data_IF_041246160988
#
_entry.id   IF_041246160988
#
_cell.length_a   1.000
_cell.length_b   1.000
_cell.length_c   1.000
_cell.angle_alpha   90.00
_cell.angle_beta   90.00
_cell.angle_gamma   90.00
#
_symmetry.space_group_name_H-M   'P 1'
#
loop_
_entity.id
_entity.type
_entity.pdbx_description
1 polymer ?
#
# COMPACT_ATOMS: atom_id res chain seq x y z
N UNK A 1 1.45 -15.62 12.09
CA UNK A 1 1.04 -14.47 12.36
C UNK A 1 1.49 -12.83 12.65
N UNK A 2 2.89 -13.33 12.94
CA UNK A 2 4.05 -12.19 12.69
C UNK A 2 4.33 -12.03 11.20
N UNK A 3 4.63 -13.27 10.73
CA UNK A 3 4.91 -13.31 9.17
C UNK A 3 3.47 -12.20 8.11
N UNK A 4 2.49 -12.46 8.96
CA UNK A 4 1.18 -12.09 7.87
C UNK A 4 1.19 -10.22 8.22
N UNK A 5 2.00 -9.51 9.42
CA UNK A 5 2.15 -8.45 10.00
C UNK A 5 3.17 -7.81 9.25
N UNK A 6 4.13 -8.27 9.02
CA UNK A 6 5.55 -8.30 7.81
C UNK A 6 5.01 -8.27 6.41
N UNK A 7 4.13 -8.98 5.86
CA UNK A 7 3.52 -9.17 4.48
C UNK A 7 2.95 -7.75 4.13
N UNK A 8 2.23 -7.14 4.95
CA UNK A 8 1.38 -6.38 4.80
C UNK A 8 1.94 -5.04 5.44
N UNK A 9 3.19 -4.91 6.52
CA UNK A 9 3.98 -4.00 6.09
C UNK A 9 5.10 -3.96 4.83
N UNK A 10 5.41 -4.51 4.48
CA UNK A 10 6.37 -4.56 3.57
C UNK A 10 5.71 -4.46 2.12
N UNK A 11 4.63 -4.50 2.12
CA UNK A 11 3.43 -4.11 0.93
C UNK A 11 3.24 -2.45 0.98
N UNK A 12 3.10 -2.58 2.03
CA UNK A 12 2.84 -0.85 2.66
C UNK A 12 3.98 0.02 2.30
N UNK A 13 5.50 -0.50 2.57
CA UNK A 13 6.64 0.05 2.28
C UNK A 13 6.67 0.49 0.76
N UNK A 14 6.64 -0.84 0.03
CA UNK A 14 6.56 -0.67 -1.14
C UNK A 14 5.45 0.57 -1.65
N UNK A 15 4.59 0.53 -1.22
CA UNK A 15 3.40 1.43 -1.57
C UNK A 15 3.86 2.95 -1.51
N UNK A 16 4.18 3.36 -0.58
CA UNK A 16 4.92 4.32 0.00
C UNK A 16 5.61 4.72 -0.91
N UNK A 17 6.68 4.14 -1.65
CA UNK A 17 8.23 4.30 -2.74
C UNK A 17 7.09 4.41 -3.98
N UNK A 18 6.15 3.49 -4.08
CA UNK A 18 5.37 3.69 -5.64
C UNK A 18 4.34 4.88 -5.82
N UNK A 19 4.00 5.56 -4.44
CA UNK A 19 3.08 6.53 -4.42
C UNK A 19 3.88 7.99 -4.78
N UNK A 20 5.26 8.04 -4.43
CA UNK A 20 6.45 8.67 -4.88
C UNK A 20 7.06 8.46 -6.25
N UNK A 21 7.44 7.60 -6.79
CA UNK A 21 8.25 7.22 -7.88
C UNK A 21 6.86 6.97 -9.19
N UNK A 22 5.98 6.16 -9.13
CA UNK A 22 4.56 6.13 -9.99
C UNK A 22 3.71 7.20 -10.30
N UNK A 23 2.88 7.30 -9.34
CA UNK A 23 1.57 8.08 -8.77
C UNK A 23 1.92 9.36 -8.82
N UNK A 24 2.92 10.28 -8.15
CA UNK A 24 3.26 11.55 -8.63
C UNK A 24 4.40 11.79 -9.20
N UNK A 25 5.19 11.51 -9.92
CA UNK A 25 6.26 11.79 -10.37
C UNK A 25 6.00 10.63 -12.01
N UNK A 26 5.52 9.53 -12.33
CA UNK A 26 5.25 8.85 -13.74
C UNK A 26 6.69 8.66 -14.23
N UNK A 27 7.08 7.96 -13.22
CA UNK A 27 8.31 7.04 -13.45
C UNK A 27 8.31 5.98 -14.65
N UNK A 28 7.59 5.10 -14.98
CA UNK A 28 7.21 4.63 -15.42
C UNK A 28 5.29 4.60 -16.19
N UNK A 29 5.05 3.62 -16.90
CA UNK A 29 3.63 3.41 -17.48
C UNK A 29 3.58 1.65 -17.59
N UNK A 30 2.92 1.23 -17.51
CA UNK A 30 2.66 -0.61 -18.02
C UNK A 30 1.10 -0.46 -18.76
N UNK A 31 1.33 -1.53 -19.44
CA UNK A 31 -0.16 -1.43 -20.76
C UNK A 31 -0.39 -3.29 -20.61
N UNK A 32 -0.86 -3.85 -19.51
CA UNK A 32 -1.40 -5.04 -19.27
C UNK A 32 -3.07 -5.30 -20.28
N UNK A 33 -3.48 -4.20 -20.36
CA UNK A 33 -4.31 -4.15 -21.30
C UNK A 33 -5.71 -5.13 -21.06
N UNK A 34 -6.07 -5.17 -19.75
CA UNK A 34 -6.75 -5.80 -18.73
C UNK A 34 -8.06 -4.91 -18.61
N UNK A 35 -8.19 -3.33 -18.09
CA UNK A 35 -9.29 -2.55 -17.98
C UNK A 35 -9.07 -1.21 -19.06
N UNK A 36 -10.88 -1.21 -19.11
CA UNK A 36 -10.72 0.10 -20.23
C UNK A 36 -10.43 1.50 -19.83
N UNK A 37 -10.26 1.75 -18.80
CA UNK A 37 -9.56 3.12 -18.40
C UNK A 37 -7.90 3.25 -18.37
N UNK A 38 -7.19 3.77 -19.45
CA UNK A 38 -5.68 3.50 -19.31
C UNK A 38 -4.47 3.51 -17.81
N UNK A 39 -5.47 4.89 -17.77
CA UNK A 39 -4.65 5.32 -16.18
C UNK A 39 -5.09 4.31 -15.01
N UNK A 40 -6.17 3.77 -14.86
CA UNK A 40 -6.22 2.41 -14.19
C UNK A 40 -5.81 1.35 -14.48
N UNK A 41 -5.34 0.96 -15.69
CA UNK A 41 -5.11 -0.51 -16.72
C UNK A 41 -3.38 -0.31 -15.78
N UNK A 42 -2.88 0.42 -15.97
CA UNK A 42 -1.55 0.99 -15.98
C UNK A 42 -1.30 1.06 -13.82
N UNK A 43 -2.43 1.66 -13.48
CA UNK A 43 -2.07 1.25 -11.80
C UNK A 43 -2.63 -0.24 -11.44
N UNK A 44 -2.91 -1.17 -12.20
CA UNK A 44 -3.06 -2.07 -12.18
C UNK A 44 -2.01 -2.93 -11.58
N UNK A 45 -1.50 -2.56 -13.44
CA UNK A 45 -0.07 -3.51 -13.44
C UNK A 45 1.25 -3.49 -12.47
N UNK A 46 1.07 -2.24 -12.22
CA UNK A 46 2.04 -1.37 -10.94
C UNK A 46 1.55 -2.22 -9.51
N UNK A 47 0.43 -1.85 -9.22
CA UNK A 47 -0.37 -2.44 -7.78
C UNK A 47 0.11 -4.16 -7.79
N UNK A 48 -0.80 -4.78 -8.78
CA UNK A 48 0.18 -6.09 -8.92
C UNK A 48 1.41 -6.48 -8.57
N UNK A 49 2.05 -5.37 -8.92
CA UNK A 49 3.76 -6.17 -9.61
C UNK A 49 4.16 -5.71 -7.99
N UNK A 50 3.97 -4.42 -7.38
CA UNK A 50 4.82 -3.70 -6.09
C UNK A 50 4.16 -4.85 -4.95
N UNK A 51 2.55 -4.54 -4.64
CA UNK A 51 1.89 -4.97 -3.95
C UNK A 51 1.93 -6.84 -3.38
N UNK A 52 1.73 -7.87 -4.31
CA UNK A 52 1.22 -8.97 -4.51
C UNK A 52 2.82 -9.81 -4.52
N UNK A 53 3.32 -8.96 -5.95
CA UNK A 53 4.81 -9.91 -6.16
C UNK A 53 6.24 -9.77 -5.28
N UNK A 54 6.65 -8.44 -5.55
CA UNK A 54 7.83 -8.20 -4.54
C UNK A 54 7.43 -8.50 -2.95
N UNK A 55 6.48 -8.25 -2.42
CA UNK A 55 6.49 -8.32 -1.29
C UNK A 55 5.83 -9.64 -0.95
N UNK A 56 5.11 -10.76 -1.77
CA UNK A 56 5.37 -11.87 -1.34
C UNK A 56 6.98 -12.65 -1.71
N UNK A 57 7.97 -12.76 -2.50
CA UNK A 57 9.59 -12.59 -2.80
C UNK A 57 9.94 -12.00 -1.11
N UNK A 58 9.50 -10.98 -0.60
CA UNK A 58 10.18 -10.34 0.09
C UNK A 58 10.00 -11.30 1.49
N UNK A 59 8.55 -11.54 1.88
CA UNK A 59 8.35 -12.37 3.11
C UNK A 59 8.78 -13.62 3.42
N UNK A 60 8.86 -14.67 1.31
CA UNK A 60 9.66 -15.77 1.49
C UNK A 60 10.93 -15.55 1.79
N UNK A 61 12.14 -14.34 1.35
CA UNK A 61 13.33 -14.58 1.73
C UNK A 61 13.57 -14.26 2.95
N UNK A 62 12.80 -13.98 3.82
CA UNK A 62 12.87 -13.29 5.62
C UNK A 62 12.25 -15.01 6.12
N UNK A 63 11.39 -15.69 5.52
CA UNK A 63 10.77 -16.64 6.04
C UNK A 63 11.41 -17.67 5.68
N UNK A 64 11.91 -18.04 5.04
CA UNK A 64 13.35 -18.77 4.76
C UNK A 64 14.70 -18.55 5.06
N UNK A 65 15.00 -17.70 5.57
CA UNK A 65 16.35 -17.22 5.96
C UNK A 65 17.49 -17.16 4.62
N UNK A 66 17.08 -16.69 3.74
CA UNK A 66 17.74 -16.80 2.72
C UNK A 66 18.71 -16.05 2.67
N UNK A 67 19.96 -16.76 2.38
CA UNK A 67 21.53 -15.87 1.92
C UNK A 67 21.32 -14.67 0.99
N UNK A 68 22.39 -14.08 0.86
CA UNK A 68 22.89 -13.08 -0.19
C UNK A 68 22.54 -13.31 -1.83
N UNK A 69 22.98 -14.51 -2.10
CA UNK A 69 23.29 -15.36 -3.19
C UNK A 69 21.31 -15.34 -3.88
N UNK A 70 20.72 -15.70 -3.16
CA UNK A 70 19.17 -16.06 -3.83
C UNK A 70 18.92 -14.70 -3.46
N UNK A 71 19.10 -13.84 -2.52
CA UNK A 71 18.82 -12.21 -2.91
C UNK A 71 18.84 -11.14 -4.24
N UNK A 72 20.43 -11.62 -4.51
CA UNK A 72 20.77 -11.15 -5.90
C UNK A 72 20.33 -11.86 -7.15
N UNK A 73 19.86 -13.29 -7.20
CA UNK A 73 19.43 -13.93 -7.88
C UNK A 73 17.51 -13.09 -8.69
N UNK A 74 17.38 -13.57 -7.42
CA UNK A 74 15.68 -12.60 -7.21
C UNK A 74 15.58 -11.39 -7.48
N UNK A 75 16.55 -10.53 -7.15
CA UNK A 75 16.57 -9.34 -7.60
C UNK A 75 17.06 -9.25 -9.30
N UNK A 76 18.01 -9.89 -9.65
CA UNK A 76 18.28 -10.12 -10.99
C UNK A 76 16.95 -10.50 -12.39
N UNK A 77 16.00 -11.14 -11.67
CA UNK A 77 15.22 -12.26 -12.12
C UNK A 77 14.08 -10.78 -12.09
N UNK A 78 13.74 -10.10 -11.14
CA UNK A 78 12.90 -9.27 -11.37
C UNK A 78 13.38 -8.17 -12.30
N UNK A 79 14.30 -7.53 -12.40
CA UNK A 79 15.12 -7.12 -13.56
C UNK A 79 14.61 -7.56 -15.02
N UNK A 80 15.23 -8.76 -14.86
CA UNK A 80 14.97 -9.49 -15.98
C UNK A 80 13.70 -9.20 -16.53
N UNK A 81 12.51 -9.53 -15.55
CA UNK A 81 11.08 -9.57 -16.03
C UNK A 81 10.71 -7.88 -16.86
N UNK A 82 11.27 -7.00 -15.99
CA UNK A 82 11.11 -5.77 -16.66
C UNK A 82 11.41 -5.38 -17.81
N UNK A 83 12.73 -5.90 -18.03
CA UNK A 83 13.36 -5.87 -19.09
C UNK A 83 12.55 -6.51 -20.48
N UNK A 84 12.17 -7.42 -20.08
CA UNK A 84 11.44 -8.59 -21.12
C UNK A 84 9.73 -7.66 -21.20
N UNK A 85 9.18 -6.84 -20.35
CA UNK A 85 8.32 -6.15 -20.29
C UNK A 85 8.47 -5.01 -21.60
N UNK A 86 9.20 -4.33 -21.74
CA UNK A 86 10.08 -3.21 -22.10
C UNK A 86 10.27 -4.47 -24.01
N UNK A 87 10.52 -4.83 -23.70
CA UNK A 87 11.30 -5.69 -25.11
C UNK A 87 9.93 -5.99 -26.29
N UNK A 88 8.74 -6.89 -24.77
CA UNK A 88 7.53 -6.65 -25.81
C UNK A 88 6.47 -5.84 -25.56
N UNK A 89 6.37 -4.19 -24.95
CA UNK A 89 5.75 -3.03 -25.05
C UNK A 89 4.76 -2.95 -24.20
N UNK A 90 4.66 -4.36 -23.22
CA UNK A 90 3.92 -3.79 -22.29
C UNK A 90 4.19 -2.78 -20.91
N UNK A 91 5.43 -2.22 -21.14
CA UNK A 91 5.88 -1.18 -20.18
C UNK A 91 6.59 -0.32 -21.18
N UNK A 92 6.61 1.05 -20.19
CA UNK A 92 7.22 2.14 -20.62
C UNK A 92 7.99 2.29 -19.69
N UNK A 93 9.66 2.78 -19.78
CA UNK A 93 10.18 3.68 -18.78
C UNK A 93 10.05 4.95 -19.29
N UNK A 94 9.80 6.12 -18.46
CA UNK A 94 9.72 7.62 -18.47
C UNK A 94 11.23 8.09 -18.27
N UNK A 95 11.49 8.42 -16.57
CA UNK A 95 12.89 8.84 -16.17
C UNK A 95 12.70 7.66 -15.58
N UNK A 96 12.20 6.72 -15.16
CA UNK A 96 13.29 5.66 -14.38
C UNK A 96 14.06 4.86 -14.99
N UNK A 97 15.04 4.21 -14.64
CA UNK A 97 16.25 3.09 -15.21
C UNK A 97 16.05 1.95 -14.39
N UNK A 98 16.75 0.59 -15.30
CA UNK A 98 16.03 -0.70 -14.42
C UNK A 98 17.28 -0.43 -13.41
N UNK A 99 18.80 -0.04 -13.53
CA UNK A 99 19.72 0.06 -12.19
C UNK A 99 18.95 0.14 -10.33
N UNK A 100 17.44 1.41 -10.78
CA UNK A 100 16.72 1.55 -9.79
C UNK A 100 16.01 0.64 -9.36
N UNK A 101 15.84 -0.16 -9.91
CA UNK A 101 14.75 -1.23 -9.67
C UNK A 101 16.23 -2.51 -8.67
N UNK A 102 16.72 -2.66 -9.85
CA UNK A 102 18.04 -3.84 -9.20
C UNK A 102 18.67 -3.57 -7.54
N UNK A 103 19.01 -2.13 -7.66
CA UNK A 103 19.73 -1.40 -6.41
C UNK A 103 18.03 -1.50 -5.17
N UNK A 104 17.12 -0.93 -5.73
CA UNK A 104 15.85 -0.91 -4.69
C UNK A 104 15.34 -2.01 -4.38
N UNK A 105 15.12 -3.15 -5.21
CA UNK A 105 15.05 -4.19 -4.68
C UNK A 105 15.94 -5.19 -3.88
N UNK A 106 17.29 -4.87 -4.08
CA UNK A 106 18.27 -5.19 -3.27
C UNK A 106 18.00 -4.86 -1.70
N UNK A 107 18.33 -3.89 -1.83
CA UNK A 107 18.18 -3.07 -0.60
C UNK A 107 16.68 -3.15 0.14
N UNK A 108 15.77 -3.23 -0.92
CA UNK A 108 14.38 -3.80 0.00
C UNK A 108 14.40 -5.20 0.75
N UNK A 109 14.76 -6.03 -0.29
CA UNK A 109 14.73 -7.29 0.21
C UNK A 109 15.97 -7.80 1.45
N UNK A 110 16.91 -7.00 1.50
CA UNK A 110 18.14 -7.01 2.85
C UNK A 110 17.31 -6.85 3.79
N UNK A 111 16.25 -5.43 3.65
CA UNK A 111 15.85 -4.33 4.74
C UNK A 111 14.57 -5.67 5.44
N UNK A 112 14.05 -6.03 4.30
CA UNK A 112 12.86 -7.56 4.53
C UNK A 112 13.34 -8.32 6.34
N UNK A 113 14.36 -8.76 5.87
CA UNK A 113 15.10 -9.92 6.68
C UNK A 113 15.87 -8.95 8.04
N UNK A 114 16.37 -7.75 7.83
CA UNK A 114 16.46 -7.02 9.28
C UNK A 114 15.17 -6.52 9.93
N UNK A 115 14.24 -6.12 9.41
CA UNK A 115 12.93 -6.24 9.69
C UNK A 115 12.17 -7.05 10.64
N UNK A 116 12.02 -8.06 9.58
CA UNK A 116 11.62 -9.70 10.90
C UNK A 116 12.04 -9.95 11.68
N UNK A 117 13.85 -10.21 11.71
CA UNK A 117 14.48 -10.12 13.34
C UNK A 117 14.11 -8.98 13.93
N UNK A 118 14.21 -7.87 14.03
CA UNK A 118 13.48 -6.73 14.74
C UNK A 118 12.07 -7.00 15.10
N UNK A 119 11.29 -7.82 13.95
CA UNK A 119 10.14 -8.03 14.61
C UNK A 119 10.21 -9.26 15.67
N UNK A 120 10.55 -10.38 15.65
CA UNK A 120 11.22 -11.58 16.17
C UNK A 120 12.11 -11.22 17.77
N UNK A 121 12.82 -10.46 17.45
CA UNK A 121 13.78 -10.67 18.69
C UNK A 121 13.67 -8.78 19.62
N UNK A 122 14.17 -7.96 18.55
CA UNK A 122 13.67 -6.56 19.62
C UNK A 122 13.36 -5.63 18.79
N UNK A 123 12.10 -5.87 19.02
CA UNK A 123 10.91 -4.91 18.62
C UNK A 123 10.45 -3.67 19.26
N UNK A 124 11.42 -2.73 18.87
CA UNK A 124 11.39 -1.03 18.91
C UNK A 124 10.64 -0.58 18.67
N UNK A 125 9.79 0.50 19.75
CA UNK A 125 8.99 1.39 19.39
C UNK A 125 8.71 1.80 18.36
N UNK A 126 9.57 2.09 17.48
CA UNK A 126 9.37 2.82 16.00
C UNK A 126 9.39 1.36 15.16
N UNK A 127 9.87 0.12 15.36
CA UNK A 127 9.75 -0.86 14.34
C UNK A 127 8.13 -1.28 14.57
N UNK A 128 7.38 -1.25 15.54
CA UNK A 128 5.86 -1.40 16.02
C UNK A 128 4.90 -0.66 15.29
N UNK A 129 5.46 0.56 15.59
CA UNK A 129 4.55 2.08 15.54
C UNK A 129 4.46 1.52 13.81
N UNK A 130 5.63 1.52 13.36
CA UNK A 130 5.45 1.63 11.25
C UNK A 130 5.46 0.49 11.01
N UNK A 131 5.29 -0.47 11.31
CA UNK A 131 4.62 -1.91 10.78
C UNK A 131 3.38 -1.80 11.02
N UNK A 132 2.48 -1.20 11.87
CA UNK A 132 1.16 -0.87 12.37
C UNK A 132 0.26 0.46 11.22
N UNK A 133 1.38 1.28 10.89
CA UNK A 133 1.10 2.18 10.07
C UNK A 133 1.11 1.75 8.52
N UNK A 134 2.47 0.74 8.19
CA UNK A 134 2.23 0.17 6.53
C UNK A 134 1.22 -0.45 6.86
N UNK A 135 1.36 -1.66 7.68
CA UNK A 135 -0.56 -2.49 7.87
C UNK A 135 -1.29 -1.97 7.39
N UNK A 136 -1.85 -0.87 8.26
CA UNK A 136 -3.03 -0.38 8.06
C UNK A 136 -3.48 0.73 6.45
N UNK A 137 -2.00 1.02 5.98
CA UNK A 137 -2.14 1.77 4.67
C UNK A 137 -2.61 0.76 3.90
N UNK A 138 -1.59 -0.28 4.19
CA UNK A 138 -1.81 -1.28 2.83
C UNK A 138 -3.53 -1.76 2.92
N UNK A 139 -3.92 -2.46 4.08
CA UNK A 139 -5.09 -2.86 4.32
C UNK A 139 -6.25 -1.70 3.66
N UNK A 140 -6.22 -0.81 3.75
CA UNK A 140 -7.14 0.53 3.35
C UNK A 140 -7.18 0.74 2.08
N UNK A 141 -5.90 0.54 1.39
CA UNK A 141 -5.39 0.87 -0.58
C UNK A 141 -6.00 -0.54 -0.53
N UNK A 142 -6.22 -2.16 -0.10
CA UNK A 142 -6.50 -3.09 -0.93
C UNK A 142 -7.89 -3.59 -0.40
N UNK A 143 -8.79 -3.21 0.32
CA UNK A 143 -9.96 -2.89 0.57
C UNK A 143 -10.73 -2.23 -0.27
N UNK A 144 -10.14 -0.98 -0.97
CA UNK A 144 -10.67 0.03 -1.83
C UNK A 144 -10.44 -0.08 -3.08
N UNK A 145 -9.40 -1.20 -3.84
CA UNK A 145 -8.42 -1.05 -4.54
C UNK A 145 -9.39 -1.34 -5.94
N UNK A 146 -10.09 -2.12 -5.87
CA UNK A 146 -11.33 -2.76 -6.54
C UNK A 146 -12.31 -1.68 -7.47
N UNK A 147 -13.03 -1.40 -6.15
CA UNK A 147 -13.70 0.20 -6.87
C UNK A 147 -13.38 1.12 -7.15
N UNK A 148 -12.21 1.74 -6.98
CA UNK A 148 -11.51 2.58 -7.42
C UNK A 148 -11.23 2.52 -8.89
N UNK A 149 -10.47 1.14 -9.45
CA UNK A 149 -9.97 0.79 -10.39
C UNK A 149 -11.40 0.41 -11.62
N UNK A 150 -12.37 0.13 -10.35
CA UNK A 150 -13.85 -0.23 -11.31
C UNK A 150 -13.70 1.15 -12.02
N UNK A 151 -13.78 2.86 -11.76
CA UNK A 151 -13.84 3.63 -11.72
C UNK A 151 -15.58 4.01 -10.92
N UNK A 152 -15.46 3.43 -9.60
CA UNK A 152 -16.52 3.63 -8.88
C UNK A 152 -16.57 5.13 -8.11
N UNK A 153 -15.43 5.52 -8.00
CA UNK A 153 -14.84 6.77 -7.52
C UNK A 153 -14.87 8.04 -8.90
N UNK A 154 -15.28 9.20 -8.06
CA UNK A 154 -14.28 10.04 -8.96
C UNK A 154 -14.50 11.56 -8.10
N UNK A 155 -12.82 11.98 -7.56
CA UNK A 155 -12.67 13.13 -6.91
C UNK A 155 -12.77 14.41 -7.67
N UNK A 156 -13.04 15.40 -7.42
CA UNK A 156 -13.32 16.57 -8.63
C UNK A 156 -12.27 17.54 -8.23
N UNK A 157 -10.79 17.16 -8.61
CA UNK A 157 -9.31 17.96 -8.09
C UNK A 157 -8.99 17.99 -9.39
N UNK A 158 -8.33 19.55 -9.62
CA UNK A 158 -7.43 19.09 -10.52
C UNK A 158 -6.06 19.25 -10.85
N UNK A 159 -5.41 18.33 -10.04
CA UNK A 159 -3.86 18.36 -9.80
C UNK A 159 -3.31 17.91 -11.19
N UNK A 160 -4.06 16.90 -11.67
CA UNK A 160 -3.48 16.71 -12.88
C UNK A 160 -4.22 16.42 -14.04
N UNK A 161 -4.13 16.51 -15.49
CA UNK A 161 -4.64 16.28 -16.67
C UNK A 161 -5.87 15.62 -16.28
N UNK A 162 -5.34 14.43 -16.08
CA UNK A 162 -6.01 12.85 -16.29
C UNK A 162 -7.16 12.94 -14.70
N UNK A 163 -8.23 12.76 -15.01
CA UNK A 163 -9.07 12.97 -13.59
C UNK A 163 -9.13 11.33 -12.89
N UNK A 164 -8.70 9.50 -13.62
CA UNK A 164 -8.69 8.84 -12.99
C UNK A 164 -7.53 8.47 -12.05
N UNK A 165 -6.41 9.37 -12.39
CA UNK A 165 -4.82 10.33 -11.67
C UNK A 165 -5.50 10.89 -10.34
N UNK A 166 -6.45 11.88 -10.80
CA UNK A 166 -6.81 12.68 -9.44
C UNK A 166 -7.19 11.91 -8.69
N UNK A 167 -8.39 10.90 -9.26
CA UNK A 167 -9.15 10.23 -7.96
C UNK A 167 -8.01 9.35 -7.48
N UNK A 168 -7.29 8.75 -7.95
CA UNK A 168 -6.40 8.01 -7.22
C UNK A 168 -5.90 8.57 -6.17
N UNK A 169 -4.88 9.41 -6.47
CA UNK A 169 -4.07 10.27 -5.68
C UNK A 169 -4.58 10.84 -4.36
N UNK A 170 -6.24 11.57 -4.38
CA UNK A 170 -7.01 11.78 -3.50
C UNK A 170 -7.38 10.54 -2.44
N UNK A 171 -7.41 9.80 -3.37
CA UNK A 171 -7.57 7.91 -2.48
C UNK A 171 -6.44 8.12 -1.49
N UNK A 172 -5.19 7.50 -2.04
CA UNK A 172 -4.09 7.41 -1.73
C UNK A 172 -3.67 8.09 -0.57
N UNK A 173 -3.75 9.45 -0.87
CA UNK A 173 -3.29 10.37 0.96
C UNK A 173 -4.68 10.53 1.60
N UNK A 174 -5.88 9.94 1.20
CA UNK A 174 -6.67 9.73 2.15
C UNK A 174 -6.59 8.66 3.14
N UNK A 175 -5.84 7.45 2.47
CA UNK A 175 -5.69 6.23 3.48
C UNK A 175 -4.26 6.79 4.19
N UNK A 176 -3.38 7.11 3.39
CA UNK A 176 -2.00 7.42 4.11
C UNK A 176 -2.77 8.45 5.34
N UNK A 177 -3.59 9.51 5.18
CA UNK A 177 -4.01 10.12 6.62
C UNK A 177 -4.65 8.75 7.81
N UNK A 178 -5.61 8.42 7.39
CA UNK A 178 -6.49 7.66 7.55
C UNK A 178 -5.65 6.60 8.65
N UNK A 179 -4.52 5.85 7.86
CA UNK A 179 -3.74 4.86 8.22
C UNK A 179 -2.90 5.24 9.74
N UNK A 180 -2.45 6.55 9.56
CA UNK A 180 -1.77 6.73 10.43
C UNK A 180 -2.07 7.66 11.67
N UNK A 181 -3.36 7.91 11.21
CA UNK A 181 -4.78 8.13 12.94
C UNK A 181 -4.74 7.04 13.20
N UNK A 182 -5.27 5.76 13.17
CA UNK A 182 -5.22 4.65 13.20
C UNK A 182 -4.49 3.83 13.57
N UNK A 183 -3.58 3.87 13.38
CA UNK A 183 -2.15 3.69 13.90
C UNK A 183 -1.68 4.15 14.98
N UNK A 184 -2.21 5.63 15.39
CA UNK A 184 -1.91 6.22 16.56
C UNK A 184 -2.57 6.00 17.76
N UNK A 185 -3.99 6.13 16.92
CA UNK A 185 -5.43 5.56 18.74
C UNK A 185 -4.83 4.10 18.80
N UNK A 186 -4.47 3.25 18.30
CA UNK A 186 -4.19 1.92 18.45
C UNK A 186 -2.70 1.92 19.04
N UNK A 187 -1.59 1.89 18.57
CA UNK A 187 -0.41 1.91 19.28
C UNK A 187 -0.11 2.83 20.91
N UNK A 188 -0.63 3.92 20.73
CA UNK A 188 -1.41 4.63 22.16
C UNK A 188 -2.31 3.77 22.78
N UNK A 189 -2.72 2.57 22.89
CA UNK A 189 -3.97 2.04 23.40
C UNK A 189 -4.48 2.97 23.93
N UNK A 190 -5.06 3.90 23.19
CA UNK A 190 -6.56 4.73 24.08
C UNK A 190 -7.70 3.88 23.66
N UNK A 191 -8.61 5.13 24.41
CA UNK A 191 -9.72 4.34 24.98
C UNK A 191 -10.48 4.28 23.76
N UNK A 192 -11.70 3.27 24.24
CA UNK A 192 -12.06 2.83 23.01
C UNK A 192 -13.31 4.07 22.40
N UNK A 193 -13.66 4.99 23.00
CA UNK A 193 -14.06 5.70 22.64
C UNK A 193 -13.48 6.33 21.60
N UNK A 194 -12.50 6.99 21.59
CA UNK A 194 -11.31 7.86 20.78
C UNK A 194 -11.14 6.99 19.56
N UNK A 195 -10.48 5.48 19.88
CA UNK A 195 -10.51 4.64 18.43
C UNK A 195 -12.10 4.71 17.64
N UNK A 196 -12.75 5.10 18.41
CA UNK A 196 -14.17 4.64 17.76
C UNK A 196 -14.70 6.53 16.84
N UNK A 197 -13.89 7.62 17.33
CA UNK A 197 -14.01 8.63 16.69
C UNK A 197 -13.60 8.81 15.40
N UNK A 198 -12.16 7.95 15.35
CA UNK A 198 -11.32 8.39 14.03
C UNK A 198 -12.23 7.35 12.80
N UNK A 199 -12.93 6.95 12.62
CA UNK A 199 -14.20 5.90 11.02
C UNK A 199 -14.97 6.75 11.57
N UNK A 200 -16.06 7.16 12.68
CA UNK A 200 -16.88 8.52 12.93
C UNK A 200 -16.30 10.08 11.84
N UNK A 201 -15.18 10.24 12.16
CA UNK A 201 -14.31 11.54 11.64
C UNK A 201 -14.47 11.70 10.11
N UNK A 202 -13.88 10.14 9.58
CA UNK A 202 -13.58 9.80 8.18
C UNK A 202 -15.12 9.74 7.62
N UNK A 203 -16.04 9.01 8.21
CA UNK A 203 -17.09 9.20 7.79
C UNK A 203 -17.98 10.51 7.16
N UNK A 204 -17.77 11.64 8.42
CA UNK A 204 -18.22 12.67 8.45
C UNK A 204 -16.72 13.20 7.20
N UNK A 205 -16.31 13.23 7.37
CA UNK A 205 -15.50 13.79 6.08
C UNK A 205 -15.67 13.81 4.64
N UNK A 206 -16.11 12.05 3.82
CA UNK A 206 -16.82 12.15 3.11
C UNK A 206 -17.90 12.71 2.62
N UNK A 207 -18.66 12.58 3.30
CA UNK A 207 -20.48 13.27 3.46
C UNK A 207 -20.27 14.77 3.51
N UNK A 208 -18.96 15.69 3.69
CA UNK A 208 -18.44 16.85 3.79
C UNK A 208 -18.04 17.07 2.21
N UNK A 209 -17.36 16.21 1.84
CA UNK A 209 -17.11 16.13 0.44
C UNK A 209 -18.32 16.33 -0.44
N UNK A 210 -19.05 14.76 -0.39
CA UNK A 210 -20.10 14.82 -1.50
C UNK A 210 -20.99 16.15 -1.41
N UNK A 211 -21.23 16.52 0.08
CA UNK A 211 -21.91 17.96 0.14
C UNK A 211 -21.30 19.02 -0.74
N UNK A 212 -19.75 19.36 -1.31
CA UNK A 212 -19.02 20.07 -2.11
C UNK A 212 -18.86 20.01 -3.16
N UNK A 213 -19.51 18.74 -3.47
CA UNK A 213 -19.73 18.28 -5.09
C UNK A 213 -17.94 17.72 -5.50
N UNK A 214 -17.09 17.61 -4.40
CA UNK A 214 -15.77 17.14 -4.40
C UNK A 214 -15.59 15.74 -4.44
N UNK A 215 -16.28 15.00 -4.34
CA UNK A 215 -16.79 13.34 -4.34
C UNK A 215 -17.42 13.18 -4.79
N UNK A 216 -17.89 12.32 -6.00
CA UNK A 216 -19.28 11.63 -6.36
C UNK A 216 -18.63 10.34 -6.27
N UNK A 217 -19.65 9.35 -6.28
CA UNK A 217 -19.76 7.94 -6.36
C UNK A 217 -20.57 7.46 -7.49
N UNK A 218 -20.42 6.12 -7.76
CA UNK A 218 -21.62 5.48 -8.84
C UNK A 218 -22.87 4.79 -7.66
N UNK A 219 -21.96 4.33 -6.47
CA UNK A 219 -22.87 3.27 -5.91
C UNK A 219 -23.25 3.72 -4.91
N UNK A 220 -24.23 3.39 -3.93
CA UNK A 220 -24.65 3.67 -2.14
C UNK A 220 -23.73 3.01 -1.64
N UNK A 221 -23.58 1.75 -2.29
CA UNK A 221 -22.63 0.76 -1.31
C UNK A 221 -21.26 0.89 -1.31
N UNK A 222 -20.85 1.69 -2.18
CA UNK A 222 -19.71 2.48 -2.22
C UNK A 222 -19.02 3.32 -0.96
N UNK A 223 -19.71 3.64 -0.71
CA UNK A 223 -20.13 4.36 0.78
C UNK A 223 -20.14 3.53 1.92
N UNK A 224 -20.93 2.50 1.72
CA UNK A 224 -20.72 1.46 3.05
C UNK A 224 -19.42 0.79 2.92
N UNK A 225 -18.57 0.62 1.70
CA UNK A 225 -17.53 -0.24 1.62
C UNK A 225 -16.81 1.02 2.71
N UNK A 226 -16.46 2.31 2.05
CA UNK A 226 -15.56 3.01 3.32
C UNK A 226 -15.97 3.09 4.34
N UNK A 227 -16.97 2.97 4.82
CA UNK A 227 -17.17 2.81 6.50
C UNK A 227 -16.93 1.57 7.01
N UNK A 228 -16.95 0.47 6.02
CA UNK A 228 -16.74 -1.39 6.72
C UNK A 228 -15.28 -1.10 6.38
N UNK A 229 -14.52 -0.79 5.62
CA UNK A 229 -12.77 -0.73 5.40
C UNK A 229 -12.62 0.29 6.64
N UNK A 230 -12.96 1.01 7.09
CA UNK A 230 -12.21 1.54 8.73
C UNK A 230 -12.36 1.42 9.61
N UNK A 231 -13.53 0.41 9.87
CA UNK A 231 -13.70 0.03 10.66
C UNK A 231 -12.98 -1.78 11.09
N UNK A 232 -12.90 -2.14 9.73
CA UNK A 232 -12.63 -3.38 9.73
C UNK A 232 -10.95 -3.43 9.93
N UNK A 233 -10.24 -2.02 9.14
CA UNK A 233 -8.86 -1.79 9.39
C UNK A 233 -8.44 -1.08 11.06
N UNK A 234 -9.63 -0.57 11.58
CA UNK A 234 -9.37 -0.47 13.39
C UNK A 234 -8.95 -1.89 13.86
N UNK A 235 -10.26 -2.60 13.29
CA UNK A 235 -10.52 -4.07 14.00
C UNK A 235 -8.88 -4.65 13.97
N UNK A 236 -8.49 -4.91 13.06
CA UNK A 236 -7.09 -5.58 12.30
C UNK A 236 -6.03 -4.72 13.03
N UNK A 237 -5.87 -3.54 13.00
CA UNK A 237 -4.74 -2.62 14.03
C UNK A 237 -5.06 -2.74 15.44
N UNK A 238 -5.96 -2.97 15.86
CA UNK A 238 -6.09 -3.42 17.79
C UNK A 238 -5.95 -4.63 17.80
N UNK A 239 -6.26 -5.83 16.60
CA UNK A 239 -5.40 -7.08 16.75
C UNK A 239 -3.82 -6.98 16.51
N UNK A 240 -3.61 -6.37 16.14
CA UNK A 240 -2.00 -6.83 15.59
C UNK A 240 -1.16 -6.15 16.62
N UNK A 241 -1.66 -4.72 16.89
CA UNK A 241 -0.85 -4.09 18.49
C UNK A 241 -0.81 -5.50 19.68
N UNK A 242 -2.06 -5.83 19.88
CA UNK A 242 -1.64 -6.66 20.84
C UNK A 242 -0.91 -8.01 20.26
N UNK A 243 -0.66 -8.29 19.21
CA UNK A 243 0.26 -9.47 18.37
C UNK A 243 1.31 -9.35 18.32
N UNK A 244 2.02 -7.96 18.30
CA UNK A 244 2.98 -7.25 18.11
C UNK A 244 3.93 -6.43 19.56
N UNK A 245 2.95 -6.59 20.45
CA UNK A 245 3.39 -6.47 21.83
C UNK A 245 3.83 -7.61 22.38
N UNK A 246 3.28 -8.84 22.49
CA UNK A 246 3.18 -9.81 22.83
C UNK A 246 4.78 -10.54 22.40
N UNK A 247 6.00 -9.97 23.02
CA UNK A 247 7.06 -10.19 23.06
C UNK A 247 6.99 -11.87 23.64
N UNK A 248 7.41 -12.52 23.34
CA UNK A 248 8.31 -13.94 23.78
C UNK A 248 8.88 -13.41 24.67
N UNK A 249 9.07 -13.13 25.87
CA UNK A 249 10.49 -13.55 26.85
C UNK A 249 10.68 -15.01 27.05
#
# INVERSE_FOLDING_TARGET
MKLVALFFCMSGMAGFLENIIFFWLQSYEYYPQILENGYYDMTLGAYISQRFLVSTVAVSIAAFGLGVAPVLLLTAMFVGIELIFLAIGIYKLNWWNPAYTAIGLFLYFLMTKKWYDSLLWVSSRFIRFFTLFSMTYTLYTDIIAIPTLAGHYRFAVHWFDDPARNTVMVILIDCFIASFLVAVVCYCRLHWAIKASVPLAMWASYFVLIRLQLFTFTHVWDLLVFAASDVAVLLNCVYFERVLSSVRK
#
